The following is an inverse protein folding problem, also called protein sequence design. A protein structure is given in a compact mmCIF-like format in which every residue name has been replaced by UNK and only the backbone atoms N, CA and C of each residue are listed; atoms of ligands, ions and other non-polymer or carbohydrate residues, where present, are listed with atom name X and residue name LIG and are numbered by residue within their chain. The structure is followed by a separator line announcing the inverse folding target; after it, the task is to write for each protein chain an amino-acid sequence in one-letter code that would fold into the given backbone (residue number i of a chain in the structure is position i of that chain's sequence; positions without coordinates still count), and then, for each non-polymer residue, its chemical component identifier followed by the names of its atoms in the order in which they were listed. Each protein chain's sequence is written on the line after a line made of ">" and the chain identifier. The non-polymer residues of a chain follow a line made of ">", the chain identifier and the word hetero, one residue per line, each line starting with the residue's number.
data_IF_201882364981
#
_entry.id   IF_201882364981
#
_cell.length_a   1.000
_cell.length_b   1.000
_cell.length_c   1.000
_cell.angle_alpha   90.00
_cell.angle_beta   90.00
_cell.angle_gamma   90.00
#
_symmetry.space_group_name_H-M   'P 1'
#
loop_
_entity.id
_entity.type
_entity.pdbx_description
1 polymer ?
#
# COMPACT_ATOMS: atom_id res chain seq x y z
N UNK A 1 2.23 -13.85 21.96
CA UNK A 1 1.23 -14.32 21.04
C UNK A 1 1.05 -12.65 20.49
N UNK A 2 1.19 -12.16 19.38
CA UNK A 2 1.46 -10.86 19.10
C UNK A 2 -0.18 -11.13 18.14
N UNK A 3 -1.02 -10.23 18.52
CA UNK A 3 -2.35 -9.98 17.75
C UNK A 3 -1.91 -9.75 16.42
N UNK A 4 -2.22 -10.20 15.31
CA UNK A 4 -2.39 -10.16 13.87
C UNK A 4 -3.15 -9.03 13.75
N UNK A 5 -3.14 -8.49 13.09
CA UNK A 5 -3.71 -7.30 12.21
C UNK A 5 -4.52 -5.79 13.17
N UNK A 6 -4.15 -4.72 13.29
CA UNK A 6 -4.86 -3.89 13.12
C UNK A 6 -6.60 -3.96 13.17
N UNK A 7 -7.44 -4.74 14.07
CA UNK A 7 -8.24 -5.25 13.78
C UNK A 7 -9.57 -3.82 14.45
N UNK A 8 -10.35 -3.82 13.23
CA UNK A 8 -11.68 -3.96 13.45
C UNK A 8 -12.35 -4.57 12.30
N UNK A 9 -12.95 -5.57 12.74
CA UNK A 9 -14.12 -6.52 12.48
C UNK A 9 -15.36 -5.61 12.35
N UNK A 10 -15.73 -4.85 11.51
CA UNK A 10 -17.12 -4.02 11.59
C UNK A 10 -18.15 -5.01 10.29
N UNK A 11 -18.94 -5.62 11.16
CA UNK A 11 -20.20 -6.48 10.77
C UNK A 11 -20.88 -6.45 9.41
N UNK A 12 -20.60 -7.00 8.48
CA UNK A 12 -21.31 -7.65 7.25
C UNK A 12 -23.06 -6.74 7.52
N UNK A 13 -22.95 -5.98 5.92
CA UNK A 13 -24.16 -6.16 5.74
C UNK A 13 -24.31 -5.03 3.94
N UNK A 14 -24.48 -5.93 2.96
CA UNK A 14 -24.25 -5.25 1.89
C UNK A 14 -26.18 -5.30 1.22
N UNK A 15 -26.90 -4.39 1.63
CA UNK A 15 -28.15 -4.32 0.50
C UNK A 15 -28.32 -3.89 -0.25
N UNK A 16 -27.65 -4.40 -1.72
CA UNK A 16 -27.88 -4.06 -3.04
C UNK A 16 -28.10 -5.20 -4.03
N UNK A 17 -29.47 -6.29 -3.94
CA UNK A 17 -29.24 -6.43 -5.43
C UNK A 17 -30.84 -6.10 -6.06
N UNK A 18 -30.72 -6.23 -7.27
CA UNK A 18 -31.46 -6.03 -8.58
C UNK A 18 -31.70 -4.33 -8.83
N UNK A 19 -31.21 -4.10 -9.77
CA UNK A 19 -31.89 -4.03 -11.47
C UNK A 19 -31.37 -4.54 -12.36
N UNK A 20 -31.83 -5.37 -13.62
CA UNK A 20 -31.68 -5.31 -15.15
C UNK A 20 -32.09 -4.32 -15.82
N UNK A 21 -31.04 -3.79 -16.79
CA UNK A 21 -31.33 -3.77 -17.98
C UNK A 21 -30.37 -3.72 -18.98
N UNK A 22 -30.93 -3.69 -20.36
CA UNK A 22 -30.65 -4.17 -21.89
C UNK A 22 -29.80 -3.77 -22.75
N UNK A 23 -28.86 -4.02 -23.26
CA UNK A 23 -27.82 -3.86 -24.41
C UNK A 23 -28.62 -3.07 -25.82
N UNK A 24 -27.86 -2.04 -25.94
CA UNK A 24 -28.24 -1.56 -27.30
C UNK A 24 -26.66 -1.81 -28.28
N UNK A 25 -27.11 -2.34 -29.33
CA UNK A 25 -25.78 -2.94 -30.57
C UNK A 25 -25.45 -1.18 -30.88
N UNK A 26 -24.09 -1.82 -31.38
CA UNK A 26 -23.55 -0.85 -32.66
C UNK A 26 -23.15 0.41 -32.46
N UNK A 27 -21.61 0.70 -32.19
CA UNK A 27 -20.63 1.29 -33.21
C UNK A 27 -19.24 0.99 -32.78
N UNK A 28 -18.52 1.35 -34.26
CA UNK A 28 -16.63 1.37 -34.31
C UNK A 28 -15.98 1.21 -32.92
N UNK A 29 -15.58 0.41 -32.31
CA UNK A 29 -14.87 -0.14 -30.89
C UNK A 29 -13.34 -0.70 -31.88
N UNK A 30 -12.35 0.36 -32.56
CA UNK A 30 -11.00 -0.06 -32.40
C UNK A 30 -10.36 -1.01 -30.89
N UNK A 31 -10.30 -2.11 -31.19
CA UNK A 31 -9.77 -2.99 -30.08
C UNK A 31 -8.78 -2.38 -29.21
N UNK A 32 -9.39 -2.70 -27.78
CA UNK A 32 -8.46 -1.76 -27.05
C UNK A 32 -7.73 -2.14 -27.18
N UNK A 33 -6.41 -1.65 -26.92
CA UNK A 33 -4.75 -2.23 -27.30
C UNK A 33 -4.57 -2.79 -25.91
N UNK A 34 -4.32 -4.27 -26.19
CA UNK A 34 -4.19 -5.25 -24.84
C UNK A 34 -3.68 -3.97 -23.64
N UNK A 35 -4.19 -3.75 -22.96
CA UNK A 35 -3.45 -3.47 -21.61
C UNK A 35 -2.16 -3.82 -21.31
N UNK A 36 -0.91 -3.14 -21.45
CA UNK A 36 0.40 -3.58 -20.38
C UNK A 36 0.26 -3.96 -19.19
N UNK A 37 0.54 -4.68 -19.04
CA UNK A 37 0.97 -5.41 -17.51
C UNK A 37 1.28 -4.38 -16.45
N UNK A 38 0.01 -3.57 -15.58
CA UNK A 38 0.66 -2.46 -14.85
C UNK A 38 1.42 -3.27 -13.82
N UNK A 39 3.04 -2.31 -13.78
CA UNK A 39 3.12 -3.07 -12.51
C UNK A 39 2.61 -2.76 -11.19
N UNK A 40 2.64 -2.74 -9.75
CA UNK A 40 2.27 -3.37 -8.93
C UNK A 40 3.21 -2.64 -8.09
N UNK A 41 3.17 -1.54 -7.33
CA UNK A 41 4.08 -0.78 -6.37
C UNK A 41 3.17 -0.80 -5.14
N UNK A 42 3.81 -1.78 -4.03
CA UNK A 42 3.28 -2.03 -2.69
C UNK A 42 3.37 -0.75 -1.82
N UNK A 43 2.23 -0.11 -1.30
CA UNK A 43 2.15 0.73 -0.54
C UNK A 43 1.82 0.49 0.69
N UNK A 44 2.70 0.79 2.23
CA UNK A 44 2.25 0.80 3.24
C UNK A 44 2.31 2.21 4.12
N UNK A 45 1.40 3.07 5.07
CA UNK A 45 2.15 4.35 5.66
C UNK A 45 1.78 4.05 7.34
N UNK A 46 2.55 4.19 8.08
CA UNK A 46 2.22 4.46 9.66
C UNK A 46 1.86 6.04 9.65
N UNK A 47 0.76 6.35 10.80
CA UNK A 47 -0.02 7.64 11.03
C UNK A 47 -0.41 7.55 12.57
N UNK A 48 -0.35 9.18 12.34
CA UNK A 48 -0.35 9.24 14.08
C UNK A 48 -1.68 8.87 14.87
N UNK A 49 -3.08 8.40 14.39
CA UNK A 49 -4.31 8.17 14.98
C UNK A 49 -5.42 7.79 13.80
N UNK A 50 -6.23 6.90 14.15
CA UNK A 50 -7.49 6.61 13.82
C UNK A 50 -8.19 7.91 13.53
N UNK A 51 -8.23 8.78 14.12
CA UNK A 51 -9.31 9.88 13.69
C UNK A 51 -8.45 11.31 12.79
N UNK A 52 -7.61 11.77 13.10
CA UNK A 52 -6.93 12.52 12.31
C UNK A 52 -6.00 12.09 11.01
N UNK A 53 -5.26 10.56 11.09
CA UNK A 53 -4.65 9.76 10.74
C UNK A 53 -3.40 10.83 9.86
N UNK A 54 -2.75 11.66 10.32
CA UNK A 54 -1.79 12.55 9.92
C UNK A 54 -0.36 11.62 9.48
N UNK A 55 0.13 11.54 8.57
CA UNK A 55 1.05 10.64 8.28
C UNK A 55 2.39 10.89 8.95
N UNK A 56 3.36 9.63 9.40
CA UNK A 56 4.17 9.54 10.23
C UNK A 56 5.43 9.17 9.11
N UNK A 57 5.14 8.15 8.26
CA UNK A 57 6.23 7.92 7.45
C UNK A 57 5.49 7.51 6.55
N UNK A 58 6.08 6.73 5.22
CA UNK A 58 5.70 6.32 3.67
C UNK A 58 6.82 5.06 3.26
N UNK A 59 6.48 3.63 3.34
CA UNK A 59 7.12 2.89 2.29
C UNK A 59 6.42 2.49 1.09
N UNK A 60 7.13 2.36 0.15
CA UNK A 60 6.93 1.87 -1.59
C UNK A 60 7.41 1.14 -1.66
N UNK A 61 7.51 0.04 -2.53
CA UNK A 61 7.82 -1.29 -3.38
C UNK A 61 7.55 -1.53 -4.46
N UNK A 62 8.20 -1.57 -5.87
CA UNK A 62 7.77 -2.31 -6.60
C UNK A 62 8.40 -3.77 -7.23
N UNK A 63 6.89 -4.40 -7.76
CA UNK A 63 6.78 -5.95 -7.79
C UNK A 63 7.93 -6.79 -8.23
N UNK A 64 8.48 -6.30 -8.59
CA UNK A 64 10.30 -6.49 -8.78
C UNK A 64 11.63 -6.15 -8.27
N UNK A 65 11.26 -5.26 -7.29
CA UNK A 65 12.09 -5.36 -6.05
C UNK A 65 13.02 -3.95 -6.59
N UNK A 66 13.07 -3.81 -7.27
CA UNK A 66 14.16 -2.90 -8.12
C UNK A 66 13.89 -1.59 -8.26
N UNK A 67 12.64 -0.90 -7.44
CA UNK A 67 12.52 0.38 -7.34
C UNK A 67 11.48 0.29 -5.58
N UNK A 68 12.18 1.12 -4.71
CA UNK A 68 12.01 1.19 -3.16
C UNK A 68 11.52 2.76 -2.82
N UNK A 69 10.93 3.30 -2.02
CA UNK A 69 10.88 4.76 -1.98
C UNK A 69 10.75 4.65 -0.09
N UNK A 70 11.22 5.25 0.52
CA UNK A 70 11.08 5.64 2.09
C UNK A 70 11.47 6.85 2.62
N UNK A 71 10.35 7.61 3.60
CA UNK A 71 10.51 8.60 4.13
C UNK A 71 9.77 9.29 5.54
N UNK A 72 10.39 9.79 6.22
CA UNK A 72 9.63 9.78 7.33
C UNK A 72 9.63 11.47 7.60
N UNK A 73 8.38 11.81 8.06
CA UNK A 73 8.16 13.16 8.06
C UNK A 73 8.64 13.76 9.68
N UNK A 74 9.37 14.41 9.89
CA UNK A 74 10.16 14.79 11.43
C UNK A 74 9.08 16.11 12.05
N UNK A 75 8.22 16.71 10.82
CA UNK A 75 7.29 18.01 11.78
C UNK A 75 5.55 17.02 12.11
N UNK A 76 5.41 16.17 11.86
CA UNK A 76 4.27 15.76 12.50
C UNK A 76 4.20 15.63 14.54
N UNK A 77 2.62 15.99 14.56
CA UNK A 77 2.23 16.38 16.17
C UNK A 77 2.86 15.12 16.99
N UNK A 78 3.63 15.20 17.85
CA UNK A 78 3.52 13.91 18.86
C UNK A 78 2.51 13.79 19.94
N UNK A 79 1.84 14.51 20.09
CA UNK A 79 0.50 15.09 21.09
C UNK A 79 -0.82 14.39 20.31
N UNK A 80 -0.50 14.57 19.30
CA UNK A 80 -1.91 13.85 18.35
C UNK A 80 -1.28 12.07 17.93
N UNK A 81 -0.04 11.23 18.44
CA UNK A 81 0.00 10.26 18.37
C UNK A 81 -0.62 9.23 19.51
N UNK A 82 -0.99 8.44 18.54
CA UNK A 82 -1.82 7.19 19.87
C UNK A 82 -0.94 6.43 20.52
N UNK A 83 -1.49 5.68 21.84
CA UNK A 83 -0.38 4.92 22.85
C UNK A 83 -0.11 3.60 22.21
N UNK A 84 -0.42 3.18 21.03
CA UNK A 84 -0.17 2.72 20.32
C UNK A 84 0.84 2.84 19.10
N UNK A 85 0.96 3.75 18.67
CA UNK A 85 1.93 4.56 17.47
C UNK A 85 2.82 4.79 18.92
N UNK A 86 2.58 5.25 19.37
CA UNK A 86 4.13 5.60 20.71
C UNK A 86 4.91 4.62 21.25
N UNK A 87 4.64 3.62 21.24
CA UNK A 87 4.80 2.32 21.49
C UNK A 87 5.37 1.10 20.65
N UNK A 88 4.72 1.50 19.38
CA UNK A 88 5.26 0.91 18.33
C UNK A 88 6.09 1.10 17.18
N UNK A 89 5.48 2.28 17.17
CA UNK A 89 5.90 2.91 15.37
C UNK A 89 7.05 4.02 15.60
N UNK A 90 6.90 4.70 16.64
CA UNK A 90 7.79 5.98 16.90
C UNK A 90 9.56 5.34 17.17
N UNK A 91 9.34 4.19 18.14
CA UNK A 91 10.26 3.65 18.28
C UNK A 91 11.43 3.25 16.92
N UNK A 92 10.55 2.60 15.87
CA UNK A 92 11.09 2.47 14.87
C UNK A 92 11.91 3.09 13.64
N UNK A 93 11.65 4.71 14.03
CA UNK A 93 12.22 5.96 13.27
C UNK A 93 13.58 5.99 13.26
N UNK A 94 14.16 6.54 12.10
CA UNK A 94 15.48 7.23 12.09
C UNK A 94 15.94 6.27 11.57
N UNK A 95 15.52 4.52 11.35
CA UNK A 95 17.10 3.38 11.52
C UNK A 95 17.46 3.89 10.07
N UNK A 96 16.78 4.92 8.89
CA UNK A 96 17.52 4.79 7.25
C UNK A 96 18.09 6.23 7.50
N UNK A 97 19.40 6.34 7.34
CA UNK A 97 20.26 7.61 6.72
C UNK A 97 18.96 8.44 5.83
N UNK A 98 19.07 9.69 6.26
CA UNK A 98 18.29 10.61 5.49
C UNK A 98 16.91 10.29 4.48
N UNK A 99 16.15 9.53 5.36
CA UNK A 99 14.78 9.58 5.36
C UNK A 99 13.70 10.65 6.17
N UNK A 100 14.43 10.99 7.45
CA UNK A 100 13.63 12.07 7.71
C UNK A 100 13.64 13.48 6.87
N UNK A 101 12.70 13.73 6.40
CA UNK A 101 12.73 15.09 5.85
C UNK A 101 11.23 16.25 6.66
N UNK A 102 10.83 17.22 6.09
CA UNK A 102 10.01 18.10 5.78
C UNK A 102 8.60 17.80 4.67
N UNK A 103 7.42 17.58 5.48
CA UNK A 103 6.01 17.78 4.21
C UNK A 103 6.51 17.64 2.88
N UNK A 104 6.77 19.40 2.35
CA UNK A 104 7.03 19.91 1.30
C UNK A 104 8.05 18.81 0.49
N UNK A 105 9.16 18.80 0.96
CA UNK A 105 10.32 17.93 0.96
C UNK A 105 9.97 16.48 0.09
N UNK A 106 8.72 15.81 1.26
CA UNK A 106 8.44 14.25 0.89
C UNK A 106 7.63 14.46 0.02
N UNK A 107 6.90 15.22 -0.68
CA UNK A 107 5.78 15.17 -1.51
C UNK A 107 6.71 15.55 -3.05
N UNK A 108 7.60 15.79 -2.58
CA UNK A 108 8.21 16.62 -4.24
C UNK A 108 9.41 15.22 -4.61
N UNK A 109 10.09 15.04 -3.76
CA UNK A 109 10.91 13.38 -3.55
C UNK A 109 9.96 12.10 -4.00
N UNK A 110 8.60 12.15 -3.40
CA UNK A 110 7.41 11.40 -4.04
C UNK A 110 6.70 11.37 -5.29
N UNK A 111 6.54 12.40 -5.61
CA UNK A 111 6.28 13.16 -7.29
C UNK A 111 7.20 12.44 -7.71
N UNK A 112 8.38 12.54 -7.48
CA UNK A 112 10.20 12.95 -8.32
C UNK A 112 10.42 11.63 -8.57
N UNK A 113 10.20 10.32 -7.85
CA UNK A 113 10.37 9.13 -7.54
C UNK A 113 9.19 8.31 -8.53
N UNK A 114 8.14 8.80 -8.21
CA UNK A 114 6.99 8.07 -9.31
C UNK A 114 7.21 8.43 -10.93
N UNK A 115 7.65 9.87 -10.92
CA UNK A 115 7.86 9.94 -12.07
C UNK A 115 9.18 9.21 -13.03
N UNK A 116 10.13 8.28 -11.84
CA UNK A 116 11.35 7.79 -12.48
C UNK A 116 10.75 6.16 -13.06
N UNK A 117 8.98 5.69 -12.30
CA UNK A 117 8.76 4.48 -12.30
C UNK A 117 8.17 4.10 -13.93
N UNK A 118 7.97 2.90 -14.50
CA UNK A 118 7.09 2.93 -15.82
C UNK A 118 5.91 3.43 -15.78
N UNK A 119 5.36 3.73 -17.33
CA UNK A 119 4.35 4.14 -17.59
C UNK A 119 2.76 3.64 -16.84
N UNK A 120 2.50 2.20 -16.27
CA UNK A 120 1.70 2.53 -15.64
C UNK A 120 1.75 1.28 -14.31
N UNK A 121 1.32 1.92 -13.47
CA UNK A 121 1.87 1.61 -12.20
C UNK A 121 0.16 1.47 -11.23
N UNK A 122 -0.03 0.17 -10.71
CA UNK A 122 -0.89 -0.16 -9.97
C UNK A 122 -0.81 0.03 -7.95
N UNK A 123 -1.33 0.86 -7.59
CA UNK A 123 -0.84 0.80 -5.87
C UNK A 123 -1.98 -0.21 -5.40
N UNK A 124 -1.07 -1.07 -4.57
CA UNK A 124 -1.41 -2.47 -3.92
C UNK A 124 -1.51 -1.91 -2.39
N UNK A 125 -2.03 -1.53 -1.84
CA UNK A 125 -2.49 -1.59 -0.19
C UNK A 125 -3.59 -2.35 0.19
N UNK A 126 -3.73 -2.44 1.50
CA UNK A 126 -4.81 -3.17 1.98
C UNK A 126 -5.64 -2.31 2.90
N UNK A 127 -5.32 -0.85 3.22
CA UNK A 127 -5.92 0.20 3.72
C UNK A 127 -6.50 1.08 2.67
N UNK A 128 -8.09 1.18 3.17
CA UNK A 128 -8.42 2.69 2.41
C UNK A 128 -7.63 3.78 3.06
N UNK A 129 -7.57 4.02 4.62
CA UNK A 129 -6.24 4.77 4.74
C UNK A 129 -5.06 5.24 3.90
N UNK A 130 -4.28 4.49 3.73
CA UNK A 130 -2.38 4.57 2.82
C UNK A 130 -3.06 5.22 1.24
N UNK A 131 -3.98 4.40 0.63
CA UNK A 131 -4.47 5.12 -0.28
C UNK A 131 -5.12 6.68 -0.02
N UNK A 132 -6.14 7.02 0.41
CA UNK A 132 -5.90 8.54 0.85
C UNK A 132 -4.88 9.08 1.13
N UNK A 133 -4.33 9.02 2.27
CA UNK A 133 -2.87 9.36 2.83
C UNK A 133 -2.20 10.01 1.26
N UNK A 134 -1.93 8.68 0.60
CA UNK A 134 -1.12 9.21 -0.41
C UNK A 134 -1.50 10.00 -1.72
N UNK A 135 -2.75 10.30 -1.72
CA UNK A 135 -4.01 11.05 -2.36
C UNK A 135 -3.78 12.40 -2.00
N UNK A 136 -3.34 12.32 -0.44
CA UNK A 136 -2.90 13.92 0.34
C UNK A 136 -1.62 14.06 0.11
N UNK A 137 -1.08 13.23 -0.02
CA UNK A 137 0.46 13.74 -0.05
C UNK A 137 0.78 14.45 -1.71
N UNK A 138 0.33 13.32 -2.60
CA UNK A 138 0.55 13.53 -3.93
C UNK A 138 -0.12 14.71 -4.51
N UNK A 139 -1.57 14.91 -4.18
CA UNK A 139 -2.46 15.85 -4.30
C UNK A 139 -3.21 15.47 -5.95
N UNK A 140 -4.05 16.28 -6.17
CA UNK A 140 -4.55 16.26 -7.37
C UNK A 140 -4.11 16.91 -8.98
N UNK A 141 -3.86 16.94 -9.99
CA UNK A 141 -4.36 15.02 -10.45
C UNK A 141 -3.25 14.36 -9.86
N UNK A 142 -3.42 13.00 -9.82
CA UNK A 142 -2.21 11.74 -9.54
C UNK A 142 -1.49 12.11 -10.55
N UNK A 143 0.15 11.61 -10.42
CA UNK A 143 1.14 11.34 -11.35
C UNK A 143 0.21 10.57 -12.42
N UNK A 144 0.47 10.94 -13.76
CA UNK A 144 -0.12 9.76 -15.15
C UNK A 144 0.29 8.89 -15.21
N UNK A 145 1.39 8.17 -14.62
CA UNK A 145 1.19 6.63 -14.08
C UNK A 145 0.99 5.76 -13.56
N UNK A 146 0.23 6.40 -12.68
CA UNK A 146 -0.54 5.87 -11.47
C UNK A 146 -2.22 5.54 -12.49
N UNK A 147 -2.22 4.36 -12.53
CA UNK A 147 -3.22 3.54 -13.40
C UNK A 147 -4.59 2.97 -12.94
N UNK A 148 -4.35 2.98 -11.62
CA UNK A 148 -5.53 2.40 -10.34
C UNK A 148 -4.74 1.85 -9.29
N UNK A 149 -5.69 1.21 -8.13
CA UNK A 149 -5.32 0.83 -6.80
C UNK A 149 -5.83 -0.43 -6.87
N UNK A 150 -5.22 -1.61 -6.15
CA UNK A 150 -5.09 -2.90 -6.20
C UNK A 150 -5.92 -3.21 -4.46
N UNK A 151 -6.48 -3.51 -4.43
CA UNK A 151 -6.96 -3.70 -2.73
C UNK A 151 -6.28 -5.33 -2.46
N UNK A 152 -5.38 -5.22 -1.44
CA UNK A 152 -4.98 -6.46 -0.62
C UNK A 152 -5.55 -6.93 0.13
N UNK A 153 -6.44 -6.41 1.00
CA UNK A 153 -7.51 -7.28 2.06
C UNK A 153 -8.08 -8.97 1.80
N UNK A 154 -8.25 -9.02 0.84
CA UNK A 154 -8.94 -9.98 -0.03
C UNK A 154 -7.92 -10.98 -0.35
N UNK A 155 -6.51 -10.53 -0.47
CA UNK A 155 -5.06 -12.08 0.20
C UNK A 155 -4.91 -12.09 1.65
N UNK A 156 -4.87 -10.97 2.48
CA UNK A 156 -4.22 -11.31 3.41
C UNK A 156 -5.20 -12.42 4.30
N UNK A 157 -6.47 -13.09 3.94
CA UNK A 157 -7.13 -13.78 4.51
C UNK A 157 -6.52 -14.99 3.94
N UNK A 158 -5.69 -14.89 3.07
CA UNK A 158 -5.03 -16.22 2.40
C UNK A 158 -4.13 -16.65 3.30
N UNK A 159 -4.11 -18.18 3.51
CA UNK A 159 -3.07 -18.94 3.87
C UNK A 159 -1.42 -19.09 3.63
N UNK A 160 -1.47 -18.74 2.33
CA UNK A 160 -0.46 -18.51 1.80
C UNK A 160 0.07 -16.90 1.37
N UNK A 161 -0.06 -15.95 1.48
CA UNK A 161 0.13 -14.70 1.89
C UNK A 161 0.16 -14.29 3.13
N UNK A 162 -0.66 -14.83 4.33
CA UNK A 162 -0.83 -14.57 5.48
C UNK A 162 0.59 -15.04 5.79
N UNK A 163 0.95 -16.21 5.96
CA UNK A 163 2.54 -16.97 6.00
C UNK A 163 3.29 -16.69 5.81
N UNK A 164 3.63 -15.75 4.07
CA UNK A 164 4.71 -15.48 4.02
C UNK A 164 5.00 -13.98 4.34
N UNK A 165 3.70 -13.19 4.75
CA UNK A 165 3.81 -11.79 5.17
C UNK A 165 4.71 -12.03 6.75
N UNK A 166 4.48 -13.09 7.82
CA UNK A 166 4.69 -13.36 8.81
C UNK A 166 5.91 -13.73 8.89
N UNK A 167 6.34 -14.50 8.00
CA UNK A 167 7.97 -15.04 7.88
C UNK A 167 8.74 -13.87 7.70
N UNK A 168 8.19 -12.89 6.75
CA UNK A 168 8.97 -11.37 6.81
C UNK A 168 9.41 -11.18 8.05
N UNK A 169 8.33 -10.93 8.79
CA UNK A 169 8.72 -10.32 10.21
C UNK A 169 9.23 -11.61 11.21
N UNK A 170 9.73 -12.51 10.83
CA UNK A 170 10.32 -13.05 11.41
C UNK A 170 11.64 -12.69 11.98
N UNK A 171 12.63 -11.72 11.53
CA UNK A 171 13.60 -11.29 11.59
C UNK A 171 13.29 -9.96 12.22
N UNK A 172 13.97 -9.83 13.36
CA UNK A 172 14.08 -8.67 14.42
C UNK A 172 14.30 -7.24 13.56
N UNK A 173 14.84 -7.54 12.48
CA UNK A 173 15.51 -6.55 11.37
C UNK A 173 14.44 -5.83 10.70
N UNK A 174 13.57 -6.86 10.72
CA UNK A 174 12.48 -6.45 9.68
C UNK A 174 10.97 -6.31 10.44
N UNK A 175 10.80 -5.18 10.97
CA UNK A 175 9.74 -5.23 12.44
C UNK A 175 8.50 -5.04 11.64
N UNK A 176 7.40 -5.06 12.06
CA UNK A 176 6.03 -4.98 11.92
C UNK A 176 6.02 -3.25 12.40
N UNK A 177 5.41 -2.29 11.70
CA UNK A 177 4.70 -1.38 12.05
C UNK A 177 5.61 -0.02 11.57
N UNK A 178 7.11 -0.58 10.93
CA UNK A 178 7.67 0.58 9.93
C UNK A 178 7.18 0.58 8.22
N UNK A 179 6.58 1.16 7.52
CA UNK A 179 6.19 1.60 6.70
C UNK A 179 6.87 0.66 5.65
N UNK A 180 8.84 0.71 5.79
CA UNK A 180 9.25 0.12 4.57
C UNK A 180 8.93 -1.19 4.55
N UNK A 181 9.28 -1.58 5.94
CA UNK A 181 9.17 -3.64 6.12
C UNK A 181 7.83 -4.01 6.11
N UNK A 182 6.51 -3.13 6.07
CA UNK A 182 5.44 -3.95 6.02
C UNK A 182 4.96 -3.67 4.53
N UNK A 183 5.13 -2.58 3.56
CA UNK A 183 5.63 -2.78 2.41
C UNK A 183 5.84 -3.87 1.21
N UNK A 184 7.60 -4.02 1.98
CA UNK A 184 8.02 -5.16 1.31
C UNK A 184 7.78 -6.91 2.12
N UNK A 185 6.90 -7.07 2.78
CA UNK A 185 5.96 -8.00 3.43
C UNK A 185 5.10 -8.29 2.21
N UNK A 186 3.99 -7.20 2.65
CA UNK A 186 2.65 -7.00 1.58
C UNK A 186 3.35 -7.83 -0.09
N UNK A 187 4.99 -7.29 -0.14
CA UNK A 187 5.39 -7.81 -1.56
C UNK A 187 5.88 -9.23 -1.62
N UNK A 188 6.44 -9.64 -0.74
CA UNK A 188 6.30 -11.16 -0.54
C UNK A 188 5.34 -11.92 -0.16
N UNK A 189 4.34 -11.08 0.25
CA UNK A 189 2.99 -12.06 0.50
C UNK A 189 2.09 -12.35 -1.05
N UNK A 190 2.26 -11.16 -2.01
CA UNK A 190 1.74 -11.42 -3.06
C UNK A 190 2.99 -12.35 -3.95
N UNK A 191 4.40 -12.05 -4.29
CA UNK A 191 4.52 -13.32 -4.43
C UNK A 191 4.69 -14.65 -4.78
N UNK A 192 4.33 -14.94 -3.51
CA UNK A 192 4.28 -16.46 -2.58
C UNK A 192 2.61 -16.96 -3.54
N UNK A 193 1.78 -15.79 -3.29
CA UNK A 193 0.38 -16.12 -3.81
C UNK A 193 0.26 -16.17 -5.05
N UNK A 194 0.79 -15.56 -5.97
CA UNK A 194 1.43 -15.46 -7.75
C UNK A 194 1.81 -16.69 -7.70
N UNK A 195 2.97 -17.23 -7.40
CA UNK A 195 3.70 -18.35 -7.50
C UNK A 195 2.76 -19.56 -7.37
N UNK A 196 2.06 -19.87 -5.95
CA UNK A 196 1.14 -20.84 -5.88
C UNK A 196 -0.04 -20.91 -6.82
N UNK A 197 -0.74 -19.79 -7.10
CA UNK A 197 -0.98 -19.57 -9.03
C UNK A 197 -1.02 -19.73 -10.07
N UNK A 198 0.14 -19.61 -10.21
CA UNK A 198 0.47 -20.46 -11.41
C UNK A 198 1.09 -21.26 -11.25
N UNK A 199 1.55 -22.24 -10.67
CA UNK A 199 1.40 -23.57 -10.46
C UNK A 199 0.17 -24.43 -10.26
N UNK A 200 -1.07 -23.83 -9.69
CA UNK A 200 -2.35 -24.53 -9.48
C UNK A 200 -2.56 -24.28 -11.59
N UNK A 201 -2.29 -23.51 -12.11
CA UNK A 201 -2.60 -23.39 -13.63
C UNK A 201 -1.85 -24.48 -14.67
N UNK A 202 -0.91 -24.73 -13.77
CA UNK A 202 -0.19 -25.76 -14.78
C UNK A 202 -0.37 -27.30 -14.40
#
# INVERSE_FOLDING_TARGET
>A
MPFCLQRTCITCENPYKHDSCRRPVGSDSKMPRPSRPSMLIFLDTEFTNLTKRKLISIGMVSEDGQHAFYRELRDFDLDNCSRFVRANVLPLLGRFQDAAVDRAKLTDDLRQWIDTLPRSLTIACDSDWDWEILCEIVGNPLPANISGRFDLRPLIDTTVFHKAVCRYHDDSHQPWHHAWHDAHAHRFGWLAWNDTRRRAKL
#
